data_IF_187180767177
#
_entry.id   IF_187180767177
#
_cell.length_a   1.000
_cell.length_b   1.000
_cell.length_c   1.000
_cell.angle_alpha   90.00
_cell.angle_beta   90.00
_cell.angle_gamma   90.00
#
_symmetry.space_group_name_H-M   'P 1'
#
loop_
_entity.id
_entity.type
_entity.pdbx_description
1 polymer ?
#
# COMPACT_ATOMS: atom_id res chain seq x y z
N UNK A 1 13.42 1.35 4.55
CA UNK A 1 13.38 0.98 5.91
C UNK A 1 13.81 1.98 6.39
N UNK A 2 15.00 3.23 6.35
CA UNK A 2 15.30 4.29 6.94
C UNK A 2 14.44 5.45 7.40
N UNK A 3 13.21 5.14 6.76
CA UNK A 3 12.07 6.22 6.62
C UNK A 3 11.27 6.00 7.39
N UNK A 4 10.91 4.31 7.82
CA UNK A 4 10.10 3.97 8.70
C UNK A 4 10.33 4.43 10.18
N UNK A 5 12.10 5.02 10.24
CA UNK A 5 12.22 5.32 11.93
C UNK A 5 12.17 6.35 11.93
N UNK A 6 12.35 7.58 10.67
CA UNK A 6 13.07 8.63 11.19
C UNK A 6 11.96 9.36 10.71
N UNK A 7 10.91 9.02 9.50
CA UNK A 7 9.76 9.74 9.37
C UNK A 7 8.16 9.13 9.89
N UNK A 8 7.80 9.56 10.90
CA UNK A 8 6.94 9.16 11.55
C UNK A 8 5.66 9.00 10.99
N UNK A 9 5.12 10.00 10.30
CA UNK A 9 3.66 10.39 9.25
C UNK A 9 4.17 9.69 8.00
N UNK A 10 5.02 9.41 7.48
CA UNK A 10 5.42 8.20 6.11
C UNK A 10 5.28 6.58 6.81
N UNK A 11 5.94 6.51 8.42
CA UNK A 11 5.49 5.19 8.37
C UNK A 11 4.13 4.65 9.00
N UNK A 12 3.55 5.95 9.08
CA UNK A 12 2.03 5.22 9.90
C UNK A 12 1.13 4.92 8.41
N UNK A 13 1.51 5.61 7.53
CA UNK A 13 0.95 5.45 6.19
C UNK A 13 1.11 4.22 5.54
N UNK A 14 2.68 4.04 5.30
CA UNK A 14 2.39 2.72 4.44
C UNK A 14 2.66 1.36 5.46
N UNK A 15 3.12 0.94 6.48
CA UNK A 15 3.03 0.52 7.28
C UNK A 15 2.03 -0.84 6.85
N UNK A 16 0.85 -0.37 6.88
CA UNK A 16 -0.33 -1.13 6.54
C UNK A 16 -0.56 -2.07 5.13
N UNK A 17 0.69 -1.42 4.03
CA UNK A 17 0.75 -1.58 2.56
C UNK A 17 2.19 -3.00 2.49
N UNK A 18 2.74 -2.70 3.66
CA UNK A 18 4.19 -3.40 3.35
C UNK A 18 4.30 -4.78 4.10
N UNK A 19 4.35 -5.68 3.09
CA UNK A 19 4.26 -7.42 3.35
C UNK A 19 5.73 -7.38 3.85
N UNK A 20 6.37 -7.99 4.87
CA UNK A 20 8.00 -9.01 5.10
C UNK A 20 8.02 -9.30 3.56
N UNK A 21 7.26 -9.89 2.90
CA UNK A 21 7.85 -10.87 1.71
C UNK A 21 8.57 -9.91 0.74
N UNK A 22 8.02 -8.59 0.79
CA UNK A 22 8.16 -7.45 -0.63
C UNK A 22 9.62 -7.67 -0.36
N UNK A 23 10.39 -7.75 0.92
CA UNK A 23 11.92 -7.64 0.81
C UNK A 23 12.84 -8.82 0.34
N UNK A 24 13.66 -9.00 -0.18
CA UNK A 24 14.56 -10.17 -0.87
C UNK A 24 15.71 -10.81 -0.27
N UNK A 25 16.41 -9.64 0.72
CA UNK A 25 17.44 -10.37 1.77
C UNK A 25 16.36 -10.38 3.29
N UNK A 26 16.76 -11.75 3.79
CA UNK A 26 16.22 -12.11 5.24
C UNK A 26 16.42 -10.77 6.36
N UNK A 27 17.75 -10.38 6.02
CA UNK A 27 18.43 -9.18 6.82
C UNK A 27 17.41 -8.20 6.67
N UNK A 28 17.22 -7.72 5.59
CA UNK A 28 15.93 -6.01 5.72
C UNK A 28 14.48 -6.70 5.53
N UNK A 29 14.07 -8.35 5.67
CA UNK A 29 12.98 -8.25 6.16
C UNK A 29 12.86 -8.45 8.11
N UNK A 30 13.80 -8.82 8.50
CA UNK A 30 14.10 -8.72 9.89
C UNK A 30 13.85 -7.64 10.18
N UNK A 31 14.90 -6.32 10.19
CA UNK A 31 14.75 -5.14 9.91
C UNK A 31 13.31 -4.64 9.94
N UNK A 32 12.88 -4.90 9.30
CA UNK A 32 10.98 -4.59 8.91
C UNK A 32 10.50 -5.46 10.10
N UNK A 33 10.22 -5.88 10.09
CA UNK A 33 9.40 -7.35 11.21
C UNK A 33 9.67 -6.27 12.74
N UNK A 34 10.84 -6.22 12.99
CA UNK A 34 11.21 -5.58 14.02
C UNK A 34 10.35 -3.90 14.14
N UNK A 35 11.01 -3.17 12.94
CA UNK A 35 10.18 -2.14 13.45
C UNK A 35 8.69 -1.92 13.41
N UNK A 36 8.20 -2.40 12.15
CA UNK A 36 6.44 -3.15 12.53
C UNK A 36 6.10 -3.17 14.07
N UNK A 37 6.72 -4.43 14.50
CA UNK A 37 6.38 -4.77 15.90
C UNK A 37 6.63 -3.72 16.89
N UNK A 38 7.21 -2.98 17.11
CA UNK A 38 7.94 -2.03 18.02
C UNK A 38 6.98 -0.78 17.79
N UNK A 39 6.15 -0.35 16.23
CA UNK A 39 5.31 1.06 16.33
C UNK A 39 4.21 0.39 16.85
N UNK A 40 3.84 -1.19 16.64
CA UNK A 40 2.55 -1.55 16.62
C UNK A 40 2.26 -1.62 18.22
N UNK A 41 3.35 -2.01 18.94
CA UNK A 41 3.49 -2.68 20.46
C UNK A 41 2.90 -1.07 21.81
N UNK A 42 4.23 -0.51 20.54
CA UNK A 42 4.60 0.91 21.65
C UNK A 42 3.94 2.71 20.98
N UNK A 43 3.44 2.34 19.87
CA UNK A 43 2.62 3.45 18.84
C UNK A 43 3.54 4.97 18.79
N UNK A 44 5.03 4.34 18.65
CA UNK A 44 6.06 5.36 18.18
C UNK A 44 6.90 4.62 17.75
N UNK A 45 8.27 5.93 16.98
CA UNK A 45 9.36 4.88 16.03
C UNK A 45 10.23 4.26 17.04
N UNK A 46 10.96 3.62 16.46
CA UNK A 46 11.96 2.81 17.38
C UNK A 46 13.19 3.65 16.80
N UNK A 47 14.05 3.53 18.09
CA UNK A 47 15.76 3.79 17.94
C UNK A 47 16.49 2.82 17.71
N UNK A 48 17.48 3.25 16.55
CA UNK A 48 18.59 2.04 16.09
C UNK A 48 18.85 1.34 17.19
N UNK A 49 19.24 1.79 18.37
CA UNK A 49 19.53 1.16 19.84
C UNK A 49 18.95 -0.05 19.76
N UNK A 50 17.62 0.59 20.49
CA UNK A 50 16.61 -0.49 20.60
C UNK A 50 16.50 -1.59 19.54
N UNK A 51 16.63 -0.87 18.14
CA UNK A 51 16.19 -2.30 17.09
C UNK A 51 17.42 -3.09 16.79
N UNK A 52 18.94 -2.45 17.30
CA UNK A 52 19.71 -3.77 17.83
C UNK A 52 19.56 -4.83 18.76
N UNK A 53 19.28 -4.23 20.22
CA UNK A 53 18.62 -4.89 21.16
C UNK A 53 17.28 -5.91 21.13
N UNK A 54 16.34 -5.41 20.15
CA UNK A 54 15.04 -6.40 19.90
C UNK A 54 15.79 -7.30 18.54
N UNK A 55 16.32 -7.18 17.96
CA UNK A 55 17.23 -7.99 17.19
C UNK A 55 18.49 -8.88 17.99
N UNK A 56 19.22 -8.82 18.94
CA UNK A 56 19.70 -9.50 19.92
C UNK A 56 18.84 -10.77 20.67
N UNK A 57 17.62 -10.14 20.80
CA UNK A 57 16.60 -11.31 21.89
C UNK A 57 16.05 -12.15 20.77
N UNK A 58 16.22 -11.63 19.43
CA UNK A 58 15.48 -12.98 18.20
C UNK A 58 16.75 -14.12 18.57
N UNK A 59 15.74 -15.63 18.34
CA UNK A 59 15.81 -16.88 18.66
C UNK A 59 15.85 -17.25 17.49
N UNK A 60 15.68 -16.95 16.24
CA UNK A 60 15.49 -17.55 15.16
C UNK A 60 16.81 -17.75 14.42
N UNK A 61 17.31 -16.60 14.39
CA UNK A 61 18.68 -15.73 13.49
C UNK A 61 19.45 -16.57 14.10
N UNK A 62 20.61 -16.88 13.04
CA UNK A 62 22.08 -17.16 13.33
C UNK A 62 23.41 -15.66 13.44
N UNK A 63 24.09 -16.07 13.84
CA UNK A 63 25.10 -15.40 14.55
C UNK A 63 25.56 -14.54 13.41
N UNK A 64 25.46 -14.63 12.05
CA UNK A 64 26.35 -14.25 10.52
C UNK A 64 24.76 -13.42 10.52
N UNK A 65 23.53 -14.13 10.22
CA UNK A 65 22.53 -12.83 10.17
C UNK A 65 22.20 -11.67 11.23
N UNK A 66 22.52 -11.64 12.07
CA UNK A 66 22.49 -10.92 13.31
C UNK A 66 23.38 -9.76 13.42
N UNK A 67 24.37 -10.39 12.55
CA UNK A 67 25.43 -9.59 12.38
C UNK A 67 25.03 -8.66 11.03
N UNK A 68 24.70 -8.99 10.15
CA UNK A 68 23.94 -8.63 8.51
C UNK A 68 22.70 -7.57 9.11
N UNK A 69 22.52 -7.84 10.07
CA UNK A 69 20.80 -7.15 10.42
C UNK A 69 21.84 -6.00 10.99
N UNK A 70 22.53 -5.79 12.32
CA UNK A 70 23.15 -4.92 12.67
C UNK A 70 23.85 -3.87 11.70
N UNK A 71 24.56 -4.54 10.89
CA UNK A 71 25.35 -3.89 9.84
C UNK A 71 24.17 -2.81 8.83
N UNK A 72 23.08 -3.21 8.64
CA UNK A 72 22.23 -2.32 8.18
C UNK A 72 21.55 -1.54 9.41
N UNK A 73 21.11 -1.92 10.60
CA UNK A 73 20.93 -1.06 11.05
C UNK A 73 21.40 0.06 11.46
N UNK A 74 22.68 0.05 11.69
CA UNK A 74 23.96 1.04 11.70
C UNK A 74 24.21 1.89 10.69
N UNK A 75 23.80 1.15 9.69
CA UNK A 75 23.53 1.79 8.21
C UNK A 75 22.29 3.63 8.00
N UNK A 76 21.51 3.13 8.56
CA UNK A 76 20.12 3.85 8.46
C UNK A 76 20.32 5.59 9.16
N UNK A 77 21.04 6.18 8.89
CA UNK A 77 21.30 7.69 9.07
C UNK A 77 20.09 8.50 8.55
N UNK A 78 19.75 9.39 9.54
CA UNK A 78 18.82 10.46 9.10
C UNK A 78 18.83 11.62 7.71
N UNK A 79 18.57 10.96 6.69
CA UNK A 79 18.67 11.63 5.65
C UNK A 79 17.42 12.65 5.47
N UNK A 80 16.97 13.53 4.93
CA UNK A 80 16.16 14.30 4.21
C UNK A 80 15.42 13.17 2.96
N UNK A 81 14.54 13.33 2.60
CA UNK A 81 13.89 12.92 1.32
C UNK A 81 12.37 14.12 1.23
N UNK A 82 11.95 13.90 -0.44
CA UNK A 82 10.89 14.53 -0.03
C UNK A 82 10.11 13.68 -0.23
N UNK A 83 8.87 14.04 0.51
CA UNK A 83 7.40 13.52 0.89
C UNK A 83 6.84 12.72 -0.15
N UNK A 84 6.75 13.58 -1.12
CA UNK A 84 5.81 12.83 -1.82
C UNK A 84 6.12 12.08 -3.06
N UNK A 85 7.83 12.06 -3.31
CA UNK A 85 8.66 11.27 -3.78
C UNK A 85 8.75 10.31 -3.21
N UNK A 86 8.75 10.14 -2.27
CA UNK A 86 9.02 8.87 -1.07
C UNK A 86 7.73 7.85 -0.74
N UNK A 87 6.75 8.70 -1.17
CA UNK A 87 5.23 7.78 -0.95
C UNK A 87 4.66 7.33 -2.72
N UNK A 88 5.12 8.24 -3.44
CA UNK A 88 4.81 7.45 -5.44
C UNK A 88 5.48 6.21 -5.25
N UNK A 89 7.38 6.45 -5.10
CA UNK A 89 8.16 5.72 -5.06
C UNK A 89 8.23 4.20 -4.04
N UNK A 90 8.02 4.58 -3.30
CA UNK A 90 7.26 3.23 -2.00
C UNK A 90 5.85 2.50 -2.53
N UNK A 91 5.04 3.16 -3.02
CA UNK A 91 4.10 2.99 -3.37
C UNK A 91 4.25 1.82 -4.82
N UNK A 92 4.85 2.48 -5.78
CA UNK A 92 4.87 1.44 -6.90
C UNK A 92 6.18 0.33 -6.42
N UNK A 93 6.96 0.35 -5.94
CA UNK A 93 7.82 -0.44 -5.00
C UNK A 93 6.88 -1.91 -4.50
N UNK A 94 5.82 -1.51 -3.60
CA UNK A 94 4.93 -2.33 -3.26
C UNK A 94 4.74 -2.94 -3.99
N UNK A 95 3.50 -2.51 -5.31
CA UNK A 95 2.87 -2.86 -6.00
C UNK A 95 3.87 -3.51 -7.14
N UNK A 96 5.32 -3.37 -7.67
CA UNK A 96 5.67 -3.87 -8.59
C UNK A 96 6.26 -5.80 -7.62
N UNK A 97 6.15 -5.42 -6.20
CA UNK A 97 6.94 -6.57 -5.33
C UNK A 97 5.48 -7.52 -5.36
N UNK A 98 4.30 -7.02 -4.95
CA UNK A 98 3.02 -7.77 -4.85
C UNK A 98 3.15 -8.48 -6.20
N UNK A 99 3.26 -7.62 -7.52
CA UNK A 99 2.85 -8.57 -8.60
C UNK A 99 3.88 -9.49 -8.66
N UNK A 100 4.95 -9.19 -8.29
CA UNK A 100 6.25 -10.10 -8.55
C UNK A 100 5.76 -11.97 -8.18
N UNK A 101 5.00 -11.05 -6.60
CA UNK A 101 5.21 -12.75 -5.65
C UNK A 101 3.77 -13.55 -6.07
N UNK A 102 2.80 -12.44 -6.57
CA UNK A 102 1.65 -13.21 -7.27
C UNK A 102 1.84 -13.90 -8.42
N UNK A 103 2.54 -13.30 -9.34
CA UNK A 103 3.23 -14.47 -10.37
C UNK A 103 3.96 -15.47 -9.73
N UNK A 104 5.33 -15.35 -9.08
CA UNK A 104 5.73 -16.43 -8.61
C UNK A 104 4.48 -17.57 -7.99
N UNK A 105 3.49 -17.23 -7.07
CA UNK A 105 2.49 -18.19 -6.65
C UNK A 105 1.55 -18.56 -7.53
N UNK A 106 1.25 -17.97 -8.53
CA UNK A 106 0.49 -18.05 -9.65
C UNK A 106 1.17 -19.43 -10.71
N UNK A 107 2.41 -19.43 -10.87
CA UNK A 107 2.89 -20.51 -11.57
C UNK A 107 3.63 -21.51 -10.08
N UNK A 108 3.06 -21.46 -9.15
CA UNK A 108 3.28 -22.62 -8.64
C UNK A 108 2.09 -23.24 -8.49
N UNK A 109 1.02 -22.75 -8.75
CA UNK A 109 -0.40 -23.15 -8.39
C UNK A 109 -0.44 -23.95 -9.85
N UNK A 110 -0.22 -23.32 -11.09
CA UNK A 110 -0.17 -23.80 -12.20
C UNK A 110 0.75 -25.09 -12.89
N UNK A 111 1.47 -25.32 -11.86
CA UNK A 111 2.47 -26.19 -11.57
C UNK A 111 1.80 -27.20 -10.51
N UNK A 112 1.15 -27.06 -10.22
CA UNK A 112 0.66 -28.30 -9.35
C UNK A 112 1.45 -28.25 -7.85
N UNK A 113 2.11 -27.34 -7.92
CA UNK A 113 3.35 -27.81 -6.18
C UNK A 113 3.11 -27.30 -5.21
N UNK A 114 1.49 -26.22 -5.24
CA UNK A 114 0.53 -26.30 -3.81
C UNK A 114 -0.48 -26.61 -4.11
N UNK A 115 -0.96 -27.34 -3.42
CA UNK A 115 -2.46 -28.41 -3.22
C UNK A 115 -3.16 -27.89 -2.48
N UNK A 116 -2.83 -26.43 -1.57
CA UNK A 116 -3.73 -25.65 -0.77
C UNK A 116 -4.86 -24.89 -1.54
N UNK A 117 -4.40 -24.73 -2.44
CA UNK A 117 -4.95 -23.61 -3.58
C UNK A 117 -5.50 -23.86 -4.88
N UNK A 118 -6.29 -24.11 -5.15
CA UNK A 118 -6.92 -24.26 -6.65
C UNK A 118 -6.12 -23.60 -8.04
N UNK A 119 -6.48 -23.69 -8.91
CA UNK A 119 -5.92 -22.77 -10.12
C UNK A 119 -7.05 -21.42 -10.56
N UNK A 120 -7.90 -22.12 -10.22
CA UNK A 120 -8.83 -21.00 -10.12
C UNK A 120 -9.08 -19.85 -9.14
N UNK A 121 -8.10 -19.77 -8.32
CA UNK A 121 -7.49 -18.61 -7.46
C UNK A 121 -6.52 -17.66 -8.20
N UNK A 122 -5.61 -18.55 -9.31
CA UNK A 122 -4.76 -17.41 -10.07
C UNK A 122 -5.46 -15.93 -10.14
N UNK A 123 -6.72 -16.02 -11.01
CA UNK A 123 -7.35 -14.52 -11.58
C UNK A 123 -7.46 -13.69 -10.02
N UNK A 124 -8.08 -14.04 -9.06
CA UNK A 124 -8.12 -13.08 -7.76
C UNK A 124 -6.01 -12.71 -6.83
N UNK A 125 -5.96 -13.57 -7.29
CA UNK A 125 -4.04 -13.58 -7.14
C UNK A 125 -4.32 -12.55 -7.37
N UNK A 126 -3.78 -12.32 -8.81
CA UNK A 126 -3.52 -11.38 -9.86
C UNK A 126 -4.06 -9.99 -9.64
N UNK A 127 -5.38 -10.03 -9.42
CA UNK A 127 -6.25 -8.90 -8.89
C UNK A 127 -6.00 -8.42 -7.89
N UNK A 128 -5.89 -8.98 -6.81
CA UNK A 128 -5.35 -8.42 -5.48
C UNK A 128 -4.04 -7.94 -5.55
N UNK A 129 -3.10 -8.50 -6.30
CA UNK A 129 -1.71 -7.45 -6.79
C UNK A 129 -1.65 -6.27 -7.02
N UNK A 130 -2.70 -6.45 -8.12
CA UNK A 130 -2.81 -5.25 -9.26
C UNK A 130 -3.59 -3.98 -8.33
N UNK A 131 -4.41 -4.22 -7.55
CA UNK A 131 -4.70 -3.49 -6.78
C UNK A 131 -4.14 -3.03 -5.37
N UNK A 132 -3.32 -2.76 -5.04
CA UNK A 132 -2.14 -2.63 -4.08
C UNK A 132 -1.91 -1.01 -4.56
N UNK A 133 -2.52 -0.08 -3.67
CA UNK A 133 -2.29 1.48 -3.74
C UNK A 133 -1.92 1.39 -2.56
N UNK A 134 -1.65 3.02 -2.04
CA UNK A 134 -1.99 3.91 -0.75
C UNK A 134 -2.63 4.64 -0.41
N UNK A 135 -3.62 4.61 -2.20
CA UNK A 135 -5.01 5.72 -1.92
C UNK A 135 -5.93 4.83 -1.11
N UNK A 136 -6.82 5.81 0.22
CA UNK A 136 -7.74 5.02 0.98
C UNK A 136 -9.20 5.15 0.75
N UNK A 137 -9.07 6.15 -0.56
CA UNK A 137 -9.68 7.19 -1.42
C UNK A 137 -10.86 5.60 -1.77
N UNK A 138 -11.63 5.19 -0.73
CA UNK A 138 -12.41 3.95 -0.99
C UNK A 138 -13.95 5.00 -1.07
N UNK A 139 -14.28 5.28 -1.97
CA UNK A 139 -15.10 6.36 -1.86
C UNK A 139 -15.16 7.85 -1.38
N UNK A 140 -16.34 8.75 -2.06
CA UNK A 140 -15.75 10.37 -1.43
C UNK A 140 -16.10 10.51 0.07
N UNK A 141 -15.04 10.99 0.40
CA UNK A 141 -14.86 11.50 1.82
C UNK A 141 -16.74 12.82 2.21
N UNK A 142 -17.14 12.29 3.22
CA UNK A 142 -18.65 12.77 2.82
C UNK A 142 -18.29 13.82 3.52
N UNK A 143 -17.23 14.44 4.27
CA UNK A 143 -17.09 15.74 5.39
C UNK A 143 -16.09 16.66 4.79
N UNK A 144 -14.61 15.46 3.99
CA UNK A 144 -13.83 16.52 3.12
C UNK A 144 -14.22 16.84 1.69
N UNK A 145 -14.34 15.63 0.67
CA UNK A 145 -14.74 15.82 -0.64
C UNK A 145 -16.34 17.15 -0.85
N UNK A 146 -16.99 18.20 0.06
CA UNK A 146 -17.91 18.72 0.06
C UNK A 146 -18.06 19.67 -1.33
N UNK A 147 -16.92 20.26 -1.65
CA UNK A 147 -16.82 21.20 -2.59
C UNK A 147 -16.89 20.64 -3.59
N UNK A 148 -16.25 19.56 -3.88
CA UNK A 148 -16.47 18.46 -5.12
C UNK A 148 -17.66 18.10 -5.60
N UNK A 149 -18.01 17.82 -4.66
CA UNK A 149 -20.11 17.31 -4.45
C UNK A 149 -20.63 18.35 -4.64
N UNK A 150 -20.85 19.81 -4.45
CA UNK A 150 -21.35 20.45 -4.20
C UNK A 150 -21.14 20.68 -5.99
N UNK A 151 -20.46 21.24 -6.84
CA UNK A 151 -19.70 21.61 -7.66
C UNK A 151 -20.59 20.36 -8.60
N UNK A 152 -20.54 19.03 -8.47
CA UNK A 152 -20.99 18.00 -9.14
C UNK A 152 -22.55 17.98 -9.03
N UNK A 153 -23.18 18.51 -7.78
CA UNK A 153 -24.73 18.40 -8.01
C UNK A 153 -25.21 19.84 -8.69
N UNK A 154 -24.12 20.83 -8.60
CA UNK A 154 -24.44 21.96 -8.98
C UNK A 154 -23.98 22.02 -11.11
N UNK A 155 -23.43 21.14 -11.00
CA UNK A 155 -23.40 21.11 -12.42
C UNK A 155 -24.76 21.08 -13.20
N UNK A 156 -24.76 22.23 -14.29
CA UNK A 156 -25.53 22.35 -15.18
C UNK A 156 -25.17 21.28 -16.56
N UNK A 157 -25.90 20.05 -16.30
CA UNK A 157 -25.98 18.66 -17.48
C UNK A 157 -26.49 19.32 -18.79
N UNK A 158 -25.30 19.34 -19.76
CA UNK A 158 -25.85 19.51 -21.27
C UNK A 158 -27.38 18.78 -21.30
N UNK A 159 -28.09 18.50 -21.85
CA UNK A 159 -29.30 18.07 -21.87
C UNK A 159 -29.64 17.93 -23.81
N UNK A 160 -29.77 16.91 -23.98
CA UNK A 160 -30.28 16.68 -25.25
C UNK A 160 -31.78 16.56 -25.50
N UNK A 161 -32.82 17.34 -26.22
CA UNK A 161 -33.95 17.87 -26.22
C UNK A 161 -34.91 16.61 -27.05
N UNK A 162 -35.65 16.44 -26.49
CA UNK A 162 -36.85 15.10 -27.05
C UNK A 162 -37.45 16.37 -28.36
N UNK A 163 -38.09 15.28 -29.35
CA UNK A 163 -38.86 16.17 -30.69
C UNK A 163 -39.88 16.69 -29.92
N UNK A 164 -40.88 16.10 -28.96
CA UNK A 164 -42.21 16.31 -28.43
C UNK A 164 -41.72 17.29 -26.94
N UNK A 165 -42.19 18.32 -26.83
CA UNK A 165 -41.81 19.56 -25.98
C UNK A 165 -42.87 18.33 -25.01
N UNK A 166 -43.67 17.80 -25.17
CA UNK A 166 -44.20 16.95 -23.71
C UNK A 166 -43.25 16.90 -22.95
N UNK A 167 -42.32 15.68 -23.53
CA UNK A 167 -41.51 15.14 -22.70
C UNK A 167 -40.29 15.76 -22.11
N UNK A 168 -39.64 17.08 -22.82
CA UNK A 168 -38.63 18.01 -22.12
C UNK A 168 -39.19 18.60 -20.99
N UNK A 169 -40.60 19.08 -20.84
CA UNK A 169 -41.25 19.86 -19.74
C UNK A 169 -41.43 18.72 -18.73
N UNK A 170 -41.85 17.44 -18.95
CA UNK A 170 -41.26 16.37 -18.07
C UNK A 170 -39.85 15.95 -17.27
N UNK A 171 -38.79 16.04 -18.21
CA UNK A 171 -37.78 16.09 -18.09
C UNK A 171 -37.16 17.18 -17.51
N UNK A 172 -37.41 18.56 -17.51
CA UNK A 172 -36.99 19.65 -17.45
C UNK A 172 -35.60 19.91 -18.68
N UNK A 173 -36.14 19.49 -20.07
CA UNK A 173 -35.12 19.79 -20.72
C UNK A 173 -34.55 18.92 -21.46
N UNK A 174 -34.86 17.35 -21.29
CA UNK A 174 -34.14 16.21 -21.89
C UNK A 174 -33.59 15.37 -21.73
N UNK A 175 -32.93 14.62 -21.88
CA UNK A 175 -31.82 13.70 -21.31
C UNK A 175 -30.58 14.12 -21.29
N UNK A 176 -29.49 13.85 -19.99
CA UNK A 176 -28.21 13.85 -20.16
C UNK A 176 -27.75 13.62 -21.22
N UNK A 177 -26.87 14.00 -21.39
CA UNK A 177 -25.33 14.09 -22.62
C UNK A 177 -24.43 13.66 -21.67
N UNK A 178 -23.86 12.44 -21.56
CA UNK A 178 -23.20 11.64 -21.33
C UNK A 178 -21.48 11.38 -22.54
#
# INVERSE_FOLDING_TARGET
>A
LRNLIYNEEFSRKVIPFIEPDYFEQRSEKVVFEEITKFIVKYGSAITIEALNIETDNRTDLTEAEVKEVRDINNSLEDKPADYQWLMDTTEKWCRDRAIYLALMESIALADGQDDAKGRDAIPTILSDALAVSFDNHVGHDYLEDYEERYELYHKKEDKIEFDLEFFNKITKGGIPNK
#
